data_IF_307312528282
#
_entry.id   IF_307312528282
#
_cell.length_a   1.000
_cell.length_b   1.000
_cell.length_c   1.000
_cell.angle_alpha   90.00
_cell.angle_beta   90.00
_cell.angle_gamma   90.00
#
_symmetry.space_group_name_H-M   'P 1'
#
loop_
_entity.id
_entity.type
_entity.pdbx_description
1 polymer ?
#
# COMPACT_ATOMS: atom_id res chain seq x y z
N UNK A 1 11.31 13.94 -12.84
CA UNK A 1 9.88 13.74 -13.41
C UNK A 1 9.82 12.07 -13.02
N UNK A 2 10.71 11.19 -13.22
CA UNK A 2 9.80 9.61 -12.54
C UNK A 2 9.46 9.45 -10.64
N UNK A 3 10.68 10.05 -10.22
CA UNK A 3 10.73 10.24 -8.37
C UNK A 3 9.22 10.86 -7.94
N UNK A 4 8.98 11.84 -8.93
CA UNK A 4 7.63 12.74 -8.35
C UNK A 4 6.79 11.65 -8.26
N UNK A 5 6.12 11.05 -9.52
CA UNK A 5 5.12 10.28 -9.86
C UNK A 5 5.29 9.64 -8.33
N UNK A 6 6.63 8.29 -8.50
CA UNK A 6 6.08 7.41 -7.57
C UNK A 6 5.97 7.95 -6.11
N UNK A 7 6.16 9.08 -5.78
CA UNK A 7 5.94 10.16 -4.07
C UNK A 7 4.45 10.49 -4.30
N UNK A 8 3.58 10.67 -5.56
CA UNK A 8 2.85 11.33 -5.74
C UNK A 8 1.59 9.87 -5.31
N UNK A 9 1.99 8.65 -5.64
CA UNK A 9 0.94 7.49 -5.72
C UNK A 9 1.34 7.01 -4.41
N UNK A 10 2.35 7.22 -3.61
CA UNK A 10 2.57 6.88 -2.15
C UNK A 10 1.51 8.05 -1.72
N UNK A 11 1.25 9.31 -1.99
CA UNK A 11 0.94 10.12 -1.00
C UNK A 11 -0.91 10.00 -1.31
N UNK A 12 -1.27 9.45 -2.76
CA UNK A 12 -2.79 8.99 -3.23
C UNK A 12 -3.10 7.82 -2.75
N UNK A 13 -2.08 6.64 -2.21
CA UNK A 13 -2.80 5.50 -1.21
C UNK A 13 -2.77 6.22 0.33
N UNK A 14 -2.18 6.80 0.72
CA UNK A 14 -1.66 7.65 2.14
C UNK A 14 -3.50 7.96 2.49
N UNK A 15 -3.71 9.13 1.78
CA UNK A 15 -4.97 9.63 1.34
C UNK A 15 -6.20 8.83 1.84
N UNK A 16 -5.99 8.11 1.06
CA UNK A 16 -7.05 6.61 0.63
C UNK A 16 -6.94 6.09 1.92
N UNK A 17 -6.28 5.84 2.69
CA UNK A 17 -6.21 5.06 3.86
C UNK A 17 -6.68 5.91 5.01
N UNK A 18 -6.20 7.20 5.35
CA UNK A 18 -6.82 8.11 6.36
C UNK A 18 -8.12 8.36 6.11
N UNK A 19 -8.70 8.68 4.79
CA UNK A 19 -9.79 8.40 4.33
C UNK A 19 -11.05 7.58 5.11
N UNK A 20 -10.33 6.14 4.99
CA UNK A 20 -10.93 4.79 5.45
C UNK A 20 -10.76 5.06 7.05
N UNK A 21 -9.87 5.85 7.23
CA UNK A 21 -9.72 5.67 9.40
C UNK A 21 -8.98 4.59 9.63
N UNK A 22 -8.23 3.75 8.40
CA UNK A 22 -7.65 2.30 8.69
C UNK A 22 -6.41 3.19 9.53
N UNK A 23 -5.83 1.65 11.13
CA UNK A 23 -4.45 1.76 11.91
C UNK A 23 -3.41 1.55 10.52
N UNK A 24 -2.22 2.93 11.04
CA UNK A 24 -1.02 2.57 9.79
C UNK A 24 -0.18 2.83 10.20
N UNK A 25 0.96 2.56 9.72
CA UNK A 25 2.40 2.39 10.25
C UNK A 25 2.82 3.36 9.35
N UNK A 26 3.33 5.06 9.50
CA UNK A 26 4.61 5.47 8.23
C UNK A 26 6.10 5.14 8.00
N UNK A 27 6.63 4.44 9.38
CA UNK A 27 7.96 4.51 9.87
C UNK A 27 8.87 3.81 8.19
N UNK A 28 8.13 3.03 7.36
CA UNK A 28 8.99 2.50 5.96
C UNK A 28 7.81 2.65 5.04
N UNK A 29 7.59 3.87 4.85
CA UNK A 29 6.59 4.08 3.50
C UNK A 29 5.06 3.59 4.21
N UNK A 30 4.15 2.70 3.85
CA UNK A 30 2.99 2.83 4.17
C UNK A 30 2.36 1.35 4.78
N UNK A 31 2.31 1.15 5.89
CA UNK A 31 1.77 -0.02 6.39
C UNK A 31 0.84 0.20 7.07
N UNK A 32 -0.56 -0.89 6.62
CA UNK A 32 -1.84 -0.83 6.81
C UNK A 32 -2.50 -2.08 7.44
N UNK A 33 -3.03 -1.81 8.68
CA UNK A 33 -3.35 -3.23 9.24
C UNK A 33 -5.29 -3.59 9.42
N UNK A 34 -5.79 -4.37 8.45
CA UNK A 34 -7.07 -4.88 8.29
C UNK A 34 -7.89 -6.70 8.71
N UNK A 35 -8.46 -6.57 9.65
CA UNK A 35 -9.34 -7.94 10.03
C UNK A 35 -8.60 -9.04 9.33
N UNK A 36 -8.31 -9.31 8.54
CA UNK A 36 -8.27 -9.85 7.10
C UNK A 36 -5.97 -10.10 7.38
N UNK A 37 -5.67 -9.25 7.69
CA UNK A 37 -4.42 -9.16 7.54
C UNK A 37 -3.60 -7.88 7.61
N UNK A 38 -2.67 -7.83 6.76
CA UNK A 38 -1.41 -6.44 6.66
C UNK A 38 -1.09 -6.43 4.91
N UNK A 39 -1.18 -4.72 4.84
CA UNK A 39 -1.24 -4.59 3.44
C UNK A 39 0.45 -3.08 3.69
N UNK A 40 1.71 -3.54 2.96
CA UNK A 40 2.26 -2.48 3.25
C UNK A 40 2.58 -1.82 1.45
N UNK A 41 2.90 -0.75 1.27
CA UNK A 41 3.50 -0.13 0.20
C UNK A 41 4.12 0.95 0.50
N UNK A 42 5.46 0.54 -0.23
CA UNK A 42 6.84 1.20 -0.20
C UNK A 42 7.11 1.99 -1.53
N UNK A 43 8.31 2.71 -1.56
CA UNK A 43 9.32 2.63 -2.57
C UNK A 43 10.38 1.76 -2.48
N UNK A 44 10.84 1.53 -3.19
CA UNK A 44 12.32 0.72 -3.61
C UNK A 44 13.47 2.00 -3.49
N UNK A 45 14.37 1.80 -2.47
CA UNK A 45 15.73 2.60 -2.47
C UNK A 45 16.28 2.42 -4.06
N UNK A 46 16.13 1.34 -3.78
CA UNK A 46 17.62 1.05 -5.09
C UNK A 46 16.90 1.07 -6.27
N UNK A 47 15.46 1.19 -6.59
CA UNK A 47 14.52 1.05 -8.28
C UNK A 47 13.54 1.84 -8.09
N UNK A 48 13.72 2.13 -9.47
CA UNK A 48 12.37 3.15 -9.40
C UNK A 48 11.14 2.61 -9.25
N UNK A 49 10.56 1.86 -8.98
CA UNK A 49 9.69 1.43 -8.04
C UNK A 49 8.74 1.43 -7.01
N UNK A 50 7.58 0.82 -7.15
CA UNK A 50 6.43 0.59 -5.82
C UNK A 50 6.45 -0.93 -5.29
N UNK A 51 6.99 -0.86 -4.06
CA UNK A 51 6.82 -2.81 -3.94
C UNK A 51 4.92 -2.45 -2.99
N UNK A 52 4.70 -3.57 -3.26
CA UNK A 52 3.07 -4.05 -2.45
C UNK A 52 3.29 -5.49 -2.62
N UNK A 53 3.50 -5.19 -0.78
CA UNK A 53 3.61 -6.46 0.00
C UNK A 53 2.09 -6.90 0.98
N UNK A 54 2.01 -8.09 0.49
CA UNK A 54 0.46 -8.27 1.35
C UNK A 54 1.19 -9.56 2.49
N UNK A 55 -0.13 -9.78 3.39
CA UNK A 55 0.12 -11.15 4.40
C UNK A 55 -1.53 -11.04 4.61
N UNK A 56 -1.98 -12.08 4.54
CA UNK A 56 -2.94 -12.92 5.34
C UNK A 56 -3.15 -14.56 5.67
N UNK A 57 -4.01 -14.98 6.15
CA UNK A 57 -4.11 -16.14 6.99
C UNK A 57 -3.70 -17.40 5.70
N UNK A 58 -4.66 -16.81 4.51
CA UNK A 58 -4.56 -17.81 3.16
C UNK A 58 -4.85 -16.69 2.33
N UNK A 59 -4.33 -17.48 0.91
CA UNK A 59 -3.85 -17.21 -0.66
C UNK A 59 -4.62 -15.88 -1.05
N UNK A 60 -6.08 -16.95 -0.46
CA UNK A 60 -7.91 -16.36 -1.29
C UNK A 60 -7.42 -14.48 -0.62
N UNK A 61 -7.45 -14.15 0.72
CA UNK A 61 -7.41 -13.09 1.78
C UNK A 61 -6.16 -12.44 1.21
N UNK A 62 -5.54 -13.06 0.99
CA UNK A 62 -3.94 -12.28 0.76
C UNK A 62 -4.28 -11.52 -0.73
N UNK A 63 -5.05 -12.33 -1.83
CA UNK A 63 -5.27 -11.91 -3.19
C UNK A 63 -6.30 -10.85 -3.04
N UNK A 64 -7.04 -10.66 -2.00
CA UNK A 64 -7.96 -9.71 -1.73
C UNK A 64 -7.41 -8.61 -1.43
N UNK A 65 -6.79 -8.85 -0.53
CA UNK A 65 -5.80 -7.27 -0.04
C UNK A 65 -5.38 -6.73 -1.06
N UNK A 66 -4.44 -7.87 -1.94
CA UNK A 66 -3.55 -7.06 -3.25
C UNK A 66 -4.45 -6.30 -4.24
N UNK A 67 -5.49 -6.80 -4.77
CA UNK A 67 -6.67 -6.20 -5.59
C UNK A 67 -7.17 -5.05 -4.78
N UNK A 68 -7.16 -4.75 -3.45
CA UNK A 68 -7.68 -4.09 -2.82
C UNK A 68 -6.56 -2.45 -2.50
N UNK A 69 -5.07 -3.23 -2.68
CA UNK A 69 -4.25 -2.27 -2.34
C UNK A 69 -4.00 -1.77 -4.08
N UNK A 70 -4.50 -2.46 -5.17
CA UNK A 70 -4.45 -2.10 -6.47
C UNK A 70 -5.17 -1.30 -6.85
N UNK A 71 -6.53 -1.33 -6.35
CA UNK A 71 -7.22 -0.14 -6.90
C UNK A 71 -6.82 1.28 -5.95
N UNK A 72 -6.81 1.21 -4.92
CA UNK A 72 -5.81 2.48 -4.30
C UNK A 72 -5.01 3.28 -5.08
N UNK A 73 -3.93 2.40 -5.75
CA UNK A 73 -2.86 2.68 -6.11
C UNK A 73 -3.01 3.27 -7.53
N UNK A 74 -4.01 2.45 -8.60
CA UNK A 74 -4.48 2.93 -10.07
C UNK A 74 -5.62 5.05 -10.26
N UNK A 75 -5.83 4.80 -8.84
CA UNK A 75 -6.31 6.04 -9.10
C UNK A 75 -5.49 7.49 -8.78
#
# INVERSE_FOLDING_TARGET
MKLFRLYSVLQDFRVATECEQLGHDLTDGIKVELPEGWIHVRASNTESIIRVIVEAENMTSARRLLDWARDKLNK
#
